data_IF_358930249879
#
_entry.id   IF_358930249879
#
_cell.length_a   1.000
_cell.length_b   1.000
_cell.length_c   1.000
_cell.angle_alpha   90.00
_cell.angle_beta   90.00
_cell.angle_gamma   90.00
#
_symmetry.space_group_name_H-M   'P 1'
#
loop_
_entity.id
_entity.type
_entity.pdbx_description
1 polymer ?
#
# COMPACT_ATOMS: atom_id res chain seq x y z
N UNK A 1 38.99 16.15 53.66
CA UNK A 1 39.09 16.11 52.17
C UNK A 1 38.68 17.14 51.81
N UNK A 2 39.72 17.72 51.63
CA UNK A 2 40.17 19.13 51.08
C UNK A 2 39.86 19.14 49.28
N UNK A 3 38.58 19.60 48.81
CA UNK A 3 38.14 19.70 47.66
C UNK A 3 38.71 20.85 46.99
N UNK A 4 39.30 20.77 45.58
CA UNK A 4 40.38 21.87 45.11
C UNK A 4 39.01 23.01 45.30
N UNK A 5 39.58 24.17 45.26
CA UNK A 5 39.22 25.24 45.34
C UNK A 5 38.30 25.58 44.06
N UNK A 6 38.99 25.37 42.78
CA UNK A 6 38.62 25.13 41.55
C UNK A 6 37.42 24.55 40.88
N UNK A 7 37.32 23.26 41.58
CA UNK A 7 35.93 22.62 41.39
C UNK A 7 34.75 22.92 41.90
N UNK A 8 34.96 23.57 43.12
CA UNK A 8 34.08 24.05 43.71
C UNK A 8 33.15 25.84 42.83
N UNK A 9 34.13 26.30 42.34
CA UNK A 9 33.80 27.34 41.05
C UNK A 9 32.89 26.99 40.35
N UNK A 10 33.57 25.96 39.73
CA UNK A 10 33.02 25.46 38.48
C UNK A 10 31.40 24.76 38.99
N UNK A 11 30.80 23.93 39.84
CA UNK A 11 29.64 23.94 40.37
C UNK A 11 28.71 25.15 40.57
N UNK A 12 29.49 26.08 40.94
CA UNK A 12 28.81 27.38 41.15
C UNK A 12 28.36 27.89 39.63
N UNK A 13 29.51 28.18 38.65
CA UNK A 13 29.28 28.62 37.48
C UNK A 13 28.21 27.68 36.69
N UNK A 14 27.93 26.57 37.25
CA UNK A 14 27.00 25.35 36.22
C UNK A 14 25.22 26.26 36.98
N UNK A 15 25.31 27.25 37.94
CA UNK A 15 23.99 26.79 38.60
C UNK A 15 23.33 26.04 39.18
N UNK A 16 24.05 25.24 40.35
CA UNK A 16 23.57 23.66 40.29
C UNK A 16 24.25 23.70 42.05
N UNK A 17 24.28 24.72 42.49
CA UNK A 17 24.06 25.34 43.92
C UNK A 17 23.61 26.14 44.25
N UNK A 18 21.96 26.33 45.22
CA UNK A 18 21.66 27.22 45.77
C UNK A 18 22.48 28.45 46.78
N UNK A 19 21.50 29.27 47.06
CA UNK A 19 22.39 30.06 47.77
C UNK A 19 23.13 29.85 49.56
N UNK A 20 21.91 28.65 49.56
CA UNK A 20 22.91 27.89 51.11
C UNK A 20 23.37 26.76 50.71
N UNK A 21 24.05 26.60 49.70
CA UNK A 21 25.12 25.27 49.75
C UNK A 21 24.92 23.77 49.78
N UNK A 22 23.09 23.55 49.01
CA UNK A 22 22.80 22.56 48.98
C UNK A 22 22.72 22.14 47.60
N UNK A 23 22.86 21.17 47.27
CA UNK A 23 23.01 20.53 45.69
C UNK A 23 21.59 20.73 45.11
N UNK A 24 21.13 21.62 44.11
CA UNK A 24 19.93 21.83 43.68
C UNK A 24 19.44 20.29 42.85
N UNK A 25 18.78 19.65 43.68
CA UNK A 25 18.24 18.47 43.23
C UNK A 25 17.65 17.82 41.77
N UNK A 26 18.51 18.28 40.49
CA UNK A 26 17.71 18.05 39.23
C UNK A 26 16.84 16.73 39.29
N UNK A 27 15.97 17.05 39.22
CA UNK A 27 14.54 16.18 39.33
C UNK A 27 15.20 14.89 38.31
N UNK A 28 14.91 13.83 38.72
CA UNK A 28 15.88 12.63 38.42
C UNK A 28 14.47 12.30 37.20
N UNK A 29 15.66 13.10 36.03
CA UNK A 29 15.29 12.78 34.56
C UNK A 29 14.79 11.18 34.74
N UNK A 30 13.09 11.13 34.40
CA UNK A 30 12.65 9.82 34.40
C UNK A 30 12.60 8.86 32.97
N UNK A 31 14.30 8.55 33.56
CA UNK A 31 14.76 7.48 32.91
C UNK A 31 13.30 6.06 32.88
N UNK A 32 12.55 6.34 32.29
CA UNK A 32 11.66 4.85 32.49
C UNK A 32 12.45 4.08 31.51
N UNK A 33 12.79 2.64 32.13
CA UNK A 33 13.24 1.75 31.53
C UNK A 33 12.28 1.18 30.63
N UNK A 34 12.68 0.30 29.54
CA UNK A 34 11.58 -0.15 28.75
C UNK A 34 11.75 -1.31 29.40
N UNK A 35 10.73 -1.46 30.24
CA UNK A 35 10.16 -2.79 31.25
C UNK A 35 9.48 -3.52 29.46
N UNK A 36 9.71 -4.70 30.18
CA UNK A 36 9.62 -5.61 28.73
C UNK A 36 8.10 -5.49 28.15
N UNK A 37 7.93 -5.42 26.45
CA UNK A 37 7.03 -5.47 26.02
C UNK A 37 8.19 -6.40 24.96
N UNK A 38 7.08 -7.88 24.76
CA UNK A 38 7.37 -9.20 23.60
C UNK A 38 7.21 -7.89 22.19
N UNK A 39 7.94 -8.45 21.35
CA UNK A 39 8.07 -7.56 19.90
C UNK A 39 6.40 -7.83 19.54
N UNK A 40 5.77 -7.06 19.93
CA UNK A 40 4.46 -6.82 19.24
C UNK A 40 4.69 -7.42 17.14
N UNK A 41 4.51 -8.49 17.22
CA UNK A 41 4.46 -8.51 15.93
C UNK A 41 4.05 -8.07 15.28
N UNK A 42 4.57 -7.35 14.08
CA UNK A 42 4.19 -6.06 13.24
C UNK A 42 3.24 -6.87 12.06
N UNK A 43 2.10 -7.30 12.82
CA UNK A 43 1.00 -7.75 11.78
C UNK A 43 0.71 -6.73 10.53
N UNK A 44 0.86 -6.52 9.72
CA UNK A 44 0.94 -5.47 8.48
C UNK A 44 -0.25 -4.85 8.09
N UNK A 45 -0.16 -3.44 9.09
CA UNK A 45 -1.62 -2.65 9.15
C UNK A 45 -2.32 -3.06 7.68
N UNK A 46 -3.56 -3.14 7.73
CA UNK A 46 -4.15 -3.02 6.54
C UNK A 46 -4.01 -1.79 5.55
N UNK A 47 -3.44 -0.45 6.19
CA UNK A 47 -2.92 0.67 5.51
C UNK A 47 -1.90 0.61 4.22
N UNK A 48 -0.85 -0.46 4.89
CA UNK A 48 0.66 -0.47 4.94
C UNK A 48 0.01 -1.35 3.43
N UNK A 49 -0.42 -2.69 3.80
CA UNK A 49 -0.56 -3.33 2.72
C UNK A 49 -1.64 -2.59 0.98
N UNK A 50 -2.78 -1.84 1.25
CA UNK A 50 -3.04 -0.85 0.40
C UNK A 50 -2.24 0.14 -0.51
N UNK A 51 -1.20 0.61 0.45
CA UNK A 51 0.26 0.86 0.03
C UNK A 51 1.11 0.64 -0.81
N UNK A 52 1.17 -0.71 -0.45
CA UNK A 52 2.21 -1.63 -0.98
C UNK A 52 1.64 -2.40 -2.23
N UNK A 53 0.27 -2.25 -2.54
CA UNK A 53 -0.67 -2.82 -3.59
C UNK A 53 -0.82 -1.72 -4.84
N UNK A 54 -0.66 -0.61 -4.01
CA UNK A 54 -1.31 0.80 -4.97
C UNK A 54 0.13 0.89 -6.01
N UNK A 55 1.47 0.57 -4.86
CA UNK A 55 2.85 0.53 -5.44
C UNK A 55 2.89 -0.07 -6.76
N UNK A 56 2.59 -1.61 -6.20
CA UNK A 56 2.72 -2.87 -7.25
C UNK A 56 1.90 -2.70 -8.60
N UNK A 57 0.59 -2.40 -8.47
CA UNK A 57 -0.57 -1.67 -9.51
C UNK A 57 0.44 -1.01 -10.38
N UNK A 58 0.60 0.25 -9.93
CA UNK A 58 1.43 0.97 -10.71
C UNK A 58 2.40 0.77 -11.72
N UNK A 59 3.24 -0.47 -11.47
CA UNK A 59 3.88 -1.36 -12.54
C UNK A 59 3.23 -2.08 -13.35
N UNK A 60 1.82 -2.33 -13.24
CA UNK A 60 1.07 -2.48 -14.34
C UNK A 60 0.87 -1.67 -15.32
N UNK A 61 1.01 -2.03 -16.67
CA UNK A 61 1.15 -1.72 -17.69
C UNK A 61 -0.72 -1.17 -18.31
N UNK A 62 -1.24 -0.34 -18.06
CA UNK A 62 -2.45 -0.16 -18.37
C UNK A 62 -2.47 -0.05 -20.09
N UNK A 63 -3.40 -0.40 -20.71
CA UNK A 63 -3.39 -0.30 -22.31
C UNK A 63 -3.94 1.13 -22.54
N UNK A 64 -3.69 1.64 -23.50
CA UNK A 64 -3.57 2.88 -24.13
C UNK A 64 -5.36 2.77 -24.22
N UNK A 65 -5.78 3.91 -24.77
CA UNK A 65 -7.44 4.17 -25.59
C UNK A 65 -7.24 3.37 -26.58
N UNK A 66 -6.30 3.67 -27.22
CA UNK A 66 -6.29 3.62 -29.00
C UNK A 66 -5.99 1.99 -28.83
N UNK A 67 -4.97 1.44 -28.21
CA UNK A 67 -5.06 -0.31 -27.54
C UNK A 67 -6.70 -1.11 -27.99
N UNK A 68 -7.11 -0.58 -26.76
CA UNK A 68 -8.53 -0.90 -26.33
C UNK A 68 -9.63 -0.81 -27.77
N UNK A 69 -9.35 0.16 -28.18
CA UNK A 69 -10.38 0.35 -29.02
C UNK A 69 -9.79 -0.02 -30.38
N UNK A 70 -9.03 -0.33 -30.61
CA UNK A 70 -8.63 -1.24 -32.10
C UNK A 70 -8.48 -2.93 -31.48
N UNK A 71 -8.77 -3.25 -30.25
CA UNK A 71 -9.14 -4.87 -30.04
C UNK A 71 -9.94 -5.05 -29.85
N UNK A 72 -11.05 -4.13 -29.41
CA UNK A 72 -12.30 -4.16 -29.03
C UNK A 72 -13.10 -4.07 -30.79
N UNK A 73 -12.55 -3.35 -31.74
CA UNK A 73 -12.56 -3.32 -32.82
C UNK A 73 -12.85 -4.72 -33.66
N UNK A 74 -11.56 -5.21 -33.15
CA UNK A 74 -10.90 -6.71 -34.12
C UNK A 74 -12.01 -7.81 -33.31
N UNK A 75 -12.48 -7.96 -32.08
CA UNK A 75 -13.46 -8.75 -31.56
C UNK A 75 -14.91 -8.50 -32.13
N UNK A 76 -15.43 -7.03 -32.54
CA UNK A 76 -16.71 -6.98 -32.83
C UNK A 76 -16.99 -7.87 -33.96
N UNK A 77 -16.00 -7.15 -34.77
CA UNK A 77 -15.78 -7.87 -36.53
C UNK A 77 -15.49 -9.15 -36.18
N UNK A 78 -15.13 -10.32 -35.37
CA UNK A 78 -15.18 -11.49 -35.27
C UNK A 78 -16.42 -12.10 -34.94
N UNK A 79 -16.99 -11.28 -34.24
CA UNK A 79 -18.50 -11.87 -33.75
C UNK A 79 -19.49 -11.52 -34.87
N UNK A 80 -19.58 -10.30 -35.57
CA UNK A 80 -20.31 -10.40 -36.29
C UNK A 80 -20.15 -11.07 -37.66
N UNK A 81 -19.04 -11.59 -37.81
CA UNK A 81 -19.03 -12.92 -39.23
C UNK A 81 -18.84 -14.45 -38.47
N UNK A 82 -18.94 -14.46 -37.41
CA UNK A 82 -19.33 -15.89 -36.65
C UNK A 82 -21.09 -15.91 -36.52
N UNK A 83 -21.68 -15.00 -36.27
CA UNK A 83 -23.32 -14.44 -36.24
C UNK A 83 -23.70 -14.50 -37.21
N UNK A 84 -23.28 -14.17 -38.45
CA UNK A 84 -23.66 -14.29 -39.42
C UNK A 84 -23.47 -15.52 -40.64
N UNK A 85 -22.33 -15.70 -40.07
CA UNK A 85 -22.23 -17.51 -40.72
C UNK A 85 -22.96 -18.46 -40.04
N UNK A 86 -23.30 -18.62 -38.47
CA UNK A 86 -24.49 -19.03 -38.26
C UNK A 86 -25.72 -19.10 -38.34
N UNK A 87 -26.38 -17.53 -38.83
CA UNK A 87 -27.23 -17.33 -39.05
C UNK A 87 -27.99 -17.72 -40.42
N UNK A 88 -26.46 -17.71 -41.37
CA UNK A 88 -27.08 -18.40 -42.95
C UNK A 88 -27.24 -19.58 -42.78
N UNK A 89 -26.36 -20.36 -42.07
CA UNK A 89 -26.00 -21.83 -41.83
C UNK A 89 -28.11 -22.16 -41.10
N UNK A 90 -28.58 -21.68 -40.32
CA UNK A 90 -29.78 -21.73 -39.79
C UNK A 90 -30.82 -21.44 -40.82
N UNK A 91 -30.39 -21.01 -41.73
CA UNK A 91 -31.57 -20.18 -42.27
C UNK A 91 -31.73 -21.16 -43.36
N UNK A 92 -30.29 -21.89 -44.08
CA UNK A 92 -30.37 -23.08 -45.20
C UNK A 92 -30.75 -24.22 -44.17
N UNK A 93 -30.71 -24.49 -43.31
CA UNK A 93 -31.09 -25.31 -42.54
C UNK A 93 -32.59 -25.52 -42.51
N UNK A 94 -32.73 -24.17 -41.91
CA UNK A 94 -34.49 -24.38 -42.11
C UNK A 94 -35.21 -24.60 -43.20
N UNK A 95 -35.10 -24.16 -44.06
CA UNK A 95 -35.81 -24.11 -45.73
C UNK A 95 -35.32 -25.28 -46.22
N UNK A 96 -34.14 -25.95 -46.06
CA UNK A 96 -33.89 -27.59 -46.34
C UNK A 96 -34.67 -28.32 -45.78
N UNK A 97 -35.29 -28.15 -44.13
CA UNK A 97 -35.90 -29.48 -43.69
C UNK A 97 -37.46 -28.73 -44.15
N UNK A 98 -38.00 -27.77 -44.42
CA UNK A 98 -39.17 -27.70 -44.74
C UNK A 98 -39.34 -28.26 -45.98
N UNK A 99 -38.34 -27.94 -47.01
CA UNK A 99 -38.81 -28.28 -48.62
C UNK A 99 -38.55 -29.88 -48.74
N UNK A 100 -37.70 -30.65 -47.34
CA UNK A 100 -38.00 -32.47 -47.33
C UNK A 100 -39.14 -32.56 -46.54
N UNK A 101 -40.08 -32.25 -46.18
CA UNK A 101 -41.00 -32.04 -45.32
C UNK A 101 -41.83 -32.28 -45.73
N UNK A 102 -41.99 -30.82 -46.77
CA UNK A 102 -43.11 -30.23 -47.68
C UNK A 102 -43.21 -30.96 -49.14
N UNK A 103 -42.13 -31.79 -49.31
CA UNK A 103 -42.11 -32.84 -50.18
C UNK A 103 -42.53 -34.39 -50.07
#
# INVERSE_FOLDING_TARGET
MSMNRETKRMLQRQGELGPDGEPVRTKPQQQARPTGGAPKEQRTAPKQYVREVRGELRKVAWPTRQEVVRYSIIVLLTIVILTTMIFALDYIFAKGVFFLFDS
#
